data_IF_440820002465
#
_entry.id   IF_440820002465
#
_cell.length_a   1.000
_cell.length_b   1.000
_cell.length_c   1.000
_cell.angle_alpha   90.00
_cell.angle_beta   90.00
_cell.angle_gamma   90.00
#
_symmetry.space_group_name_H-M   'P 1'
#
loop_
_entity.id
_entity.type
_entity.pdbx_description
1 polymer ?
#
# COMPACT_ATOMS: atom_id res chain seq x y z
N UNK A 1 -30.01 29.58 -45.66
CA UNK A 1 -31.39 30.11 -44.52
C UNK A 1 -31.83 28.81 -43.63
N UNK A 2 -31.33 28.43 -42.36
CA UNK A 2 -30.68 29.21 -41.85
C UNK A 2 -31.47 29.96 -40.85
N UNK A 3 -32.05 30.70 -39.82
CA UNK A 3 -31.87 29.95 -38.31
C UNK A 3 -33.10 29.38 -37.54
N UNK A 4 -33.26 28.72 -36.32
CA UNK A 4 -32.50 28.11 -35.94
C UNK A 4 -33.03 27.08 -35.26
N UNK A 5 -32.03 26.38 -34.22
CA UNK A 5 -32.75 25.30 -33.29
C UNK A 5 -32.18 25.90 -31.67
N UNK A 6 -33.07 26.40 -30.81
CA UNK A 6 -32.62 26.75 -29.49
C UNK A 6 -32.50 25.55 -28.54
N UNK A 7 -31.67 24.99 -28.30
CA UNK A 7 -31.36 23.41 -27.27
C UNK A 7 -30.95 24.09 -26.08
N UNK A 8 -32.01 24.17 -24.92
CA UNK A 8 -31.43 24.41 -23.81
C UNK A 8 -30.11 23.43 -23.34
N UNK A 9 -29.44 23.96 -22.97
CA UNK A 9 -28.11 23.25 -22.16
C UNK A 9 -28.27 22.82 -21.11
N UNK A 10 -28.53 21.83 -20.20
CA UNK A 10 -28.71 21.36 -18.75
C UNK A 10 -27.26 21.64 -17.87
N UNK A 11 -26.98 22.60 -17.49
CA UNK A 11 -25.85 22.50 -16.68
C UNK A 11 -25.59 22.11 -15.47
N UNK A 12 -25.72 20.38 -15.94
CA UNK A 12 -25.69 19.75 -14.87
C UNK A 12 -24.29 17.99 -14.24
N UNK A 13 -23.13 18.50 -14.91
CA UNK A 13 -22.29 18.12 -14.71
C UNK A 13 -20.93 18.37 -14.56
N UNK A 14 -19.96 18.02 -13.77
CA UNK A 14 -19.05 18.34 -12.68
C UNK A 14 -19.07 18.58 -11.34
N UNK A 15 -19.66 18.73 -10.47
CA UNK A 15 -19.99 18.79 -8.84
C UNK A 15 -19.66 17.03 -8.45
N UNK A 16 -18.37 16.80 -8.80
CA UNK A 16 -18.31 15.56 -7.90
C UNK A 16 -16.70 15.59 -7.23
N UNK A 17 -15.95 15.86 -7.67
CA UNK A 17 -14.38 16.47 -7.39
C UNK A 17 -13.86 17.20 -6.25
N UNK A 18 -14.55 18.27 -5.98
CA UNK A 18 -14.14 19.47 -5.37
C UNK A 18 -14.55 19.86 -3.88
N UNK A 19 -14.79 18.37 -2.99
CA UNK A 19 -15.03 18.36 -1.54
C UNK A 19 -13.54 18.16 -1.45
N UNK A 20 -13.21 19.18 -0.19
CA UNK A 20 -11.96 18.51 0.65
C UNK A 20 -12.43 17.50 1.02
N UNK A 21 -11.20 16.73 1.62
CA UNK A 21 -10.49 15.65 2.24
C UNK A 21 -10.55 15.77 3.32
N UNK A 22 -9.68 16.93 4.09
CA UNK A 22 -9.33 17.03 5.53
C UNK A 22 -8.96 18.53 5.12
N UNK A 23 -9.51 19.51 6.31
CA UNK A 23 -8.48 20.42 6.69
C UNK A 23 -8.47 20.98 7.83
N UNK A 24 -7.92 22.08 8.11
CA UNK A 24 -7.45 21.64 9.52
C UNK A 24 -5.89 23.05 9.99
N UNK A 25 -5.54 23.72 11.22
CA UNK A 25 -4.92 24.55 11.02
C UNK A 25 -3.32 23.42 11.37
N UNK A 26 -2.29 23.84 10.71
CA UNK A 26 -1.25 23.30 11.39
C UNK A 26 0.10 24.59 11.52
N UNK A 27 1.03 24.23 11.92
CA UNK A 27 2.36 24.73 11.96
C UNK A 27 3.41 24.29 10.63
N UNK A 28 3.45 25.20 9.90
CA UNK A 28 4.74 24.38 8.72
C UNK A 28 6.42 25.52 8.77
N UNK A 29 7.32 24.72 8.53
CA UNK A 29 8.64 25.49 8.98
C UNK A 29 8.67 26.13 7.49
N UNK A 30 9.66 27.49 7.35
CA UNK A 30 9.93 27.63 6.22
C UNK A 30 11.24 27.30 5.30
N UNK A 31 11.06 27.26 4.07
CA UNK A 31 11.82 26.85 3.23
C UNK A 31 13.57 27.29 3.36
N UNK A 32 13.86 28.62 2.96
CA UNK A 32 15.30 28.99 2.94
C UNK A 32 15.23 29.77 4.39
N UNK A 33 14.10 30.30 4.85
CA UNK A 33 13.97 30.70 6.45
C UNK A 33 13.32 30.30 7.56
N UNK A 34 13.96 28.97 8.54
CA UNK A 34 13.56 27.59 9.26
C UNK A 34 12.53 28.25 10.24
N UNK A 35 11.73 29.89 10.66
CA UNK A 35 10.95 30.23 11.24
C UNK A 35 9.61 29.36 10.71
N UNK A 36 8.79 29.44 12.06
CA UNK A 36 7.62 28.79 12.15
C UNK A 36 6.38 29.27 11.97
N UNK A 37 5.54 29.26 10.93
CA UNK A 37 4.25 29.39 10.69
C UNK A 37 2.99 29.00 10.51
N UNK A 38 2.14 29.54 11.40
CA UNK A 38 0.85 28.71 11.65
C UNK A 38 0.07 29.13 10.39
N UNK A 39 -0.35 28.21 9.47
CA UNK A 39 -1.70 28.18 8.47
C UNK A 39 -2.70 27.73 8.65
N UNK A 40 -3.96 27.71 7.52
CA UNK A 40 -4.98 26.88 7.41
C UNK A 40 -4.28 25.52 6.06
N UNK A 41 -4.86 24.84 6.60
CA UNK A 41 -3.81 23.13 5.30
C UNK A 41 -5.72 22.77 4.78
N UNK A 42 -5.66 22.55 3.21
CA UNK A 42 -6.63 21.84 2.97
C UNK A 42 -6.38 20.80 1.68
N UNK A 43 -6.50 19.43 2.21
CA UNK A 43 -6.53 18.12 1.60
C UNK A 43 -7.21 18.31 0.59
N UNK A 44 -7.17 18.61 -1.06
CA UNK A 44 -7.90 17.88 -1.54
C UNK A 44 -7.46 17.53 -3.34
N UNK A 45 -7.81 16.45 -3.27
CA UNK A 45 -7.10 15.81 -4.94
C UNK A 45 -5.74 15.32 -4.28
N UNK A 46 -5.03 15.42 -5.28
CA UNK A 46 -3.46 15.04 -5.41
C UNK A 46 -2.59 15.91 -4.47
N UNK A 47 -3.36 17.37 -3.88
CA UNK A 47 -2.77 18.21 -3.73
C UNK A 47 -3.14 18.80 -2.31
N UNK A 48 -2.08 19.22 -1.09
CA UNK A 48 -2.30 19.67 0.50
C UNK A 48 -1.86 21.50 0.03
N UNK A 49 -2.87 21.93 -0.11
CA UNK A 49 -3.13 23.37 -0.35
C UNK A 49 -2.64 24.18 1.18
N UNK A 50 -1.98 25.30 1.30
CA UNK A 50 -2.03 26.17 2.73
C UNK A 50 -2.47 27.51 2.27
N UNK A 51 -3.27 27.91 3.22
CA UNK A 51 -3.82 29.08 3.63
C UNK A 51 -3.33 30.34 4.40
N UNK A 52 -3.18 31.67 4.30
CA UNK A 52 -2.78 32.04 5.43
C UNK A 52 -4.29 31.88 6.64
N UNK A 53 -5.08 32.05 6.18
CA UNK A 53 -6.20 31.57 6.97
C UNK A 53 -7.69 30.58 6.45
N UNK A 54 -8.58 30.68 7.54
CA UNK A 54 -8.95 29.53 7.19
C UNK A 54 -10.30 30.31 5.93
N UNK A 55 -10.78 31.73 5.88
CA UNK A 55 -11.78 32.60 5.54
C UNK A 55 -10.78 32.78 3.03
N UNK A 56 -9.56 32.21 3.27
CA UNK A 56 -8.42 33.09 2.44
C UNK A 56 -8.91 31.96 1.38
N UNK A 57 -9.59 32.41 0.08
CA UNK A 57 -9.77 32.07 -0.95
C UNK A 57 -8.71 31.66 -1.86
N UNK A 58 -7.17 32.08 -1.70
CA UNK A 58 -6.01 32.11 -2.96
C UNK A 58 -5.03 31.51 -2.07
N UNK A 59 -4.56 30.10 -2.34
CA UNK A 59 -3.62 29.56 -1.80
C UNK A 59 -2.54 30.42 -1.32
N UNK A 60 -1.63 30.29 -0.35
CA UNK A 60 -0.19 30.87 -0.12
C UNK A 60 0.76 29.60 -0.78
N UNK A 61 0.52 28.62 -1.26
CA UNK A 61 1.30 27.57 -1.95
C UNK A 61 0.77 26.69 -2.01
N UNK A 62 1.18 25.50 -2.65
CA UNK A 62 0.55 24.12 -2.81
C UNK A 62 1.51 23.06 -2.69
N UNK A 63 1.09 21.76 -2.06
CA UNK A 63 2.18 20.24 -1.94
C UNK A 63 1.54 19.42 -2.87
N UNK A 64 2.27 19.24 -3.86
CA UNK A 64 1.54 18.22 -4.76
C UNK A 64 2.20 16.75 -4.02
N UNK A 65 1.63 15.77 -3.87
CA UNK A 65 1.72 14.57 -2.35
C UNK A 65 2.00 13.75 -3.52
N UNK A 66 1.25 13.13 -5.00
CA UNK A 66 1.42 12.15 -5.66
C UNK A 66 2.91 11.37 -5.61
N UNK A 67 3.74 10.29 -5.38
CA UNK A 67 5.12 9.83 -5.85
C UNK A 67 6.16 10.30 -4.45
N UNK A 68 5.54 11.18 -3.64
CA UNK A 68 6.28 11.91 -2.40
C UNK A 68 6.27 10.78 -0.67
N UNK A 69 6.64 11.47 0.03
CA UNK A 69 6.63 10.19 0.93
C UNK A 69 6.35 11.45 2.53
N UNK A 70 5.60 10.67 3.82
CA UNK A 70 5.13 10.88 4.76
C UNK A 70 6.24 10.20 5.63
N UNK A 71 7.17 11.26 6.38
CA UNK A 71 7.82 10.85 7.55
C UNK A 71 7.41 10.52 8.83
N UNK A 72 7.25 10.31 9.74
CA UNK A 72 6.88 11.09 11.51
C UNK A 72 8.32 11.11 11.97
N UNK A 73 8.16 11.70 12.95
CA UNK A 73 9.63 12.14 13.85
C UNK A 73 9.04 12.25 14.77
N UNK A 74 9.28 11.01 15.69
CA UNK A 74 9.22 10.54 17.14
C UNK A 74 9.16 11.77 18.13
N UNK A 75 8.68 11.78 19.20
CA UNK A 75 8.46 12.55 20.45
C UNK A 75 10.40 12.62 20.96
N UNK A 76 11.21 13.41 20.54
CA UNK A 76 12.35 13.77 21.16
C UNK A 76 12.28 14.58 22.81
N UNK A 77 13.87 14.18 23.11
CA UNK A 77 13.98 14.95 24.49
C UNK A 77 14.45 16.39 24.52
N UNK A 78 14.75 16.96 23.10
CA UNK A 78 15.26 18.24 23.04
C UNK A 78 14.04 19.03 22.91
N UNK A 79 12.88 18.52 22.54
CA UNK A 79 11.58 18.86 22.32
C UNK A 79 9.88 18.30 22.50
N UNK A 80 9.78 17.98 23.57
CA UNK A 80 8.84 17.08 24.16
C UNK A 80 7.42 17.94 23.73
N UNK A 81 6.52 16.98 23.25
CA UNK A 81 5.07 17.94 22.51
C UNK A 81 4.80 18.61 21.36
N UNK A 82 6.19 18.08 20.56
CA UNK A 82 6.18 18.59 18.97
C UNK A 82 5.69 17.36 18.40
N UNK A 83 4.32 16.95 17.94
CA UNK A 83 3.69 16.03 17.02
C UNK A 83 4.00 16.68 15.56
N UNK A 84 5.35 16.49 15.13
CA UNK A 84 6.17 16.41 13.84
C UNK A 84 6.12 15.71 12.93
N UNK A 85 5.71 15.93 11.51
CA UNK A 85 5.86 15.37 10.77
C UNK A 85 6.36 15.89 8.92
N UNK A 86 6.71 15.19 7.91
CA UNK A 86 7.90 15.57 7.02
C UNK A 86 7.14 15.04 6.11
N UNK A 87 6.58 16.12 5.19
CA UNK A 87 6.24 15.18 3.29
C UNK A 87 7.85 15.82 2.88
N UNK A 88 8.48 14.66 2.60
CA UNK A 88 9.86 14.69 1.86
C UNK A 88 9.48 14.27 0.02
N UNK A 89 10.85 14.60 -0.59
CA UNK A 89 10.76 14.28 -2.50
C UNK A 89 10.44 12.78 -2.17
N UNK A 90 10.16 11.82 -3.26
CA UNK A 90 10.31 10.52 -3.22
C UNK A 90 11.17 10.17 -4.91
N UNK A 91 11.51 8.85 -4.26
CA UNK A 91 12.61 8.91 -5.74
C UNK A 91 14.05 9.63 -5.49
N UNK A 92 14.04 9.74 -7.22
CA UNK A 92 15.45 10.37 -7.51
C UNK A 92 15.75 11.37 -7.24
N UNK A 93 14.58 12.45 -6.69
CA UNK A 93 14.16 14.12 -6.45
C UNK A 93 15.27 14.09 -4.77
N UNK A 94 16.01 15.12 -5.09
CA UNK A 94 16.41 15.79 -3.78
C UNK A 94 15.46 16.91 -3.46
N UNK A 95 14.67 17.46 -4.07
CA UNK A 95 13.74 18.57 -3.23
C UNK A 95 11.98 18.79 -4.18
N UNK A 96 11.14 19.12 -2.99
CA UNK A 96 10.15 19.33 -3.46
C UNK A 96 9.97 20.71 -4.77
N UNK A 97 10.33 21.31 -3.64
CA UNK A 97 10.35 22.98 -4.80
C UNK A 97 11.36 23.91 -4.76
N UNK A 98 11.76 24.91 -5.45
CA UNK A 98 12.93 24.97 -5.44
C UNK A 98 13.29 26.31 -4.48
N UNK A 99 12.60 26.62 -3.60
CA UNK A 99 12.13 26.88 -2.17
C UNK A 99 11.72 26.53 -0.97
N UNK A 100 11.73 24.74 -1.22
CA UNK A 100 11.65 23.65 -0.23
C UNK A 100 12.23 22.31 -0.36
N UNK A 101 13.14 21.67 -0.06
CA UNK A 101 13.72 20.48 0.20
C UNK A 101 12.94 19.30 0.20
N UNK A 102 12.38 19.84 1.68
CA UNK A 102 10.77 19.63 2.40
C UNK A 102 9.84 20.32 2.75
N UNK A 103 8.65 19.54 3.18
CA UNK A 103 7.71 20.41 4.26
C UNK A 103 7.35 19.78 5.82
N UNK A 104 8.71 20.16 6.39
CA UNK A 104 7.94 19.93 7.86
C UNK A 104 7.47 20.45 8.39
N UNK A 105 5.79 19.91 9.33
CA UNK A 105 4.65 19.94 9.56
C UNK A 105 4.76 19.66 11.02
N UNK A 106 4.06 20.30 11.83
CA UNK A 106 3.42 20.55 13.06
C UNK A 106 1.78 20.28 13.70
N UNK A 107 1.05 19.79 14.03
CA UNK A 107 0.27 19.40 14.53
C UNK A 107 -0.09 20.13 15.75
N UNK A 108 -1.55 20.44 15.94
CA UNK A 108 -1.73 20.32 17.60
C UNK A 108 -1.64 19.65 18.62
N UNK A 109 -2.19 18.55 18.41
CA UNK A 109 -2.26 16.87 18.78
C UNK A 109 -1.56 16.03 18.49
N UNK A 110 -1.39 14.84 18.95
CA UNK A 110 -0.29 13.18 18.19
C UNK A 110 -2.17 13.18 17.35
N UNK A 111 -2.89 12.61 17.68
CA UNK A 111 -4.44 12.23 16.98
C UNK A 111 -4.17 13.40 15.60
N UNK A 112 -4.40 14.37 15.85
CA UNK A 112 -4.33 15.16 14.82
C UNK A 112 -2.98 14.91 14.12
N UNK A 113 -1.83 14.49 14.12
CA UNK A 113 -0.54 14.51 13.64
C UNK A 113 -0.92 12.99 12.66
N UNK A 114 -1.31 11.85 13.57
CA UNK A 114 -1.81 10.93 13.18
C UNK A 114 -3.32 10.88 12.00
N UNK A 115 -3.92 11.56 12.38
CA UNK A 115 -5.25 11.82 11.08
C UNK A 115 -4.75 12.61 9.77
N UNK A 116 -3.54 13.56 10.45
CA UNK A 116 -3.10 14.45 8.91
C UNK A 116 -2.02 13.37 7.90
N UNK A 117 -0.93 12.17 8.56
CA UNK A 117 -0.58 11.38 8.12
C UNK A 117 -1.01 10.43 7.04
N UNK A 118 -2.41 9.80 8.23
CA UNK A 118 -2.99 8.99 7.39
C UNK A 118 -4.10 9.47 5.94
N UNK A 119 -4.02 10.96 6.11
CA UNK A 119 -4.89 11.20 4.85
C UNK A 119 -4.15 11.95 3.73
N UNK A 120 -2.62 12.29 4.03
CA UNK A 120 -1.89 12.15 3.33
C UNK A 120 -1.28 11.17 2.47
N UNK A 121 -1.05 10.28 3.40
CA UNK A 121 -0.46 8.73 2.92
C UNK A 121 -1.39 8.35 1.79
N UNK A 122 -2.63 7.99 2.10
CA UNK A 122 -3.83 7.82 1.16
C UNK A 122 -3.78 8.39 -0.29
N UNK A 123 -3.36 10.00 0.02
CA UNK A 123 -3.49 11.16 -1.47
C UNK A 123 -2.18 10.42 -1.96
N UNK A 124 -0.63 9.84 -1.05
CA UNK A 124 0.33 9.88 -1.63
C UNK A 124 0.19 8.43 -2.79
N UNK A 125 -0.88 7.58 -2.01
CA UNK A 125 -1.20 6.40 -2.79
C UNK A 125 -2.70 6.39 -3.96
N UNK A 126 -3.18 7.74 -3.93
CA UNK A 126 -4.49 8.10 -4.73
C UNK A 126 -3.91 7.68 -6.17
N UNK A 127 -3.07 7.67 -6.73
CA UNK A 127 -3.14 7.25 -8.28
C UNK A 127 -2.90 5.79 -8.58
N UNK A 128 -2.29 4.77 -7.28
CA UNK A 128 -2.52 3.45 -6.69
C UNK A 128 -3.45 3.31 -6.84
N UNK A 129 -4.73 3.69 -6.13
CA UNK A 129 -6.05 3.29 -5.06
C UNK A 129 -6.68 3.51 -4.21
N UNK A 130 -5.23 4.37 -3.75
CA UNK A 130 -5.50 4.84 -2.18
C UNK A 130 -4.75 4.26 -1.01
N UNK A 131 -4.61 2.86 -1.26
CA UNK A 131 -3.86 1.83 -0.23
C UNK A 131 -2.94 0.68 -1.36
N UNK A 132 -2.30 0.42 -0.61
CA UNK A 132 -1.50 -0.81 -0.97
C UNK A 132 -2.38 -2.26 -1.55
N UNK A 133 -3.38 -2.50 -0.92
CA UNK A 133 -4.85 -3.82 -1.10
C UNK A 133 -5.07 -2.73 -1.98
N UNK A 134 -5.99 -3.42 -3.31
CA UNK A 134 -6.40 -3.31 -4.55
C UNK A 134 -5.33 -3.27 -5.49
N UNK A 135 -4.40 -3.00 -5.28
CA UNK A 135 -3.48 -2.63 -6.18
C UNK A 135 -2.86 -3.60 -7.58
N UNK A 136 -2.41 -3.37 -8.61
CA UNK A 136 -1.60 -4.21 -9.16
C UNK A 136 -0.23 -4.67 -8.83
N UNK A 137 0.06 -5.66 -8.31
CA UNK A 137 1.11 -5.89 -7.81
C UNK A 137 2.67 -5.45 -8.02
N UNK A 138 2.72 -4.98 -10.16
CA UNK A 138 3.77 -4.34 -10.44
C UNK A 138 3.91 -2.62 -10.05
N UNK A 139 2.87 -2.43 -10.22
CA UNK A 139 3.15 -1.14 -9.70
C UNK A 139 3.15 -0.58 -7.65
N UNK A 140 2.86 -1.85 -7.05
CA UNK A 140 3.46 -1.76 -5.91
C UNK A 140 4.93 -1.81 -6.09
N UNK A 141 5.45 -3.20 -6.16
CA UNK A 141 6.67 -3.37 -6.65
C UNK A 141 7.60 -2.29 -7.28
N UNK A 142 7.10 -1.57 -8.38
CA UNK A 142 7.84 -0.19 -8.65
C UNK A 142 8.05 0.69 -7.82
N UNK A 143 6.89 0.91 -7.13
CA UNK A 143 6.90 1.69 -6.21
C UNK A 143 7.96 1.99 -4.85
N UNK A 144 7.89 0.87 -4.68
CA UNK A 144 8.52 0.14 -3.58
C UNK A 144 10.59 -0.19 -3.87
N UNK A 145 10.60 -0.14 -5.12
CA UNK A 145 11.59 0.02 -5.17
C UNK A 145 12.52 0.89 -4.90
N UNK A 146 12.05 1.88 -4.61
CA UNK A 146 12.76 3.49 -3.88
C UNK A 146 13.31 2.95 -2.37
N UNK A 147 12.92 2.19 -1.91
CA UNK A 147 13.26 1.58 -0.54
C UNK A 147 14.13 0.20 -0.35
N UNK A 148 14.65 0.24 -1.90
CA UNK A 148 15.79 -1.23 -2.10
C UNK A 148 14.59 -2.43 -2.49
N UNK A 149 15.93 -2.69 -3.72
CA UNK A 149 15.51 -3.48 -4.84
C UNK A 149 15.09 -5.01 -4.44
N UNK A 150 13.38 -5.07 -4.07
CA UNK A 150 12.69 -6.56 -3.83
C UNK A 150 11.90 -6.49 -4.77
N UNK A 151 11.48 -7.71 -5.13
CA UNK A 151 11.13 -8.51 -6.07
C UNK A 151 9.43 -8.85 -5.87
N UNK A 152 9.09 -8.67 -4.45
CA UNK A 152 7.97 -8.80 -4.26
C UNK A 152 7.38 -7.36 -3.35
N UNK A 153 5.92 -7.28 -2.73
CA UNK A 153 5.69 -5.77 -1.91
C UNK A 153 6.56 -6.37 -0.27
N UNK A 154 6.61 -5.90 0.20
CA UNK A 154 7.08 -5.45 1.50
C UNK A 154 6.00 -6.43 2.87
N UNK A 155 4.95 -6.11 2.48
CA UNK A 155 3.87 -7.16 3.05
C UNK A 155 4.09 -8.56 2.95
N UNK A 156 4.03 -8.68 1.59
CA UNK A 156 4.34 -9.65 0.96
C UNK A 156 5.34 -10.77 1.69
N UNK A 157 6.77 -9.99 1.52
CA UNK A 157 7.90 -10.48 2.01
C UNK A 157 7.31 -10.43 3.47
N UNK A 158 7.22 -9.99 4.02
CA UNK A 158 7.06 -9.93 5.58
C UNK A 158 6.50 -11.01 6.04
N UNK A 159 4.97 -11.16 5.51
CA UNK A 159 3.98 -12.08 5.80
C UNK A 159 4.59 -13.49 5.68
N UNK A 160 5.29 -13.48 4.28
CA UNK A 160 6.12 -14.94 3.95
C UNK A 160 7.16 -15.40 4.83
N UNK A 161 7.78 -14.31 5.40
CA UNK A 161 8.98 -14.90 6.44
C UNK A 161 8.66 -14.77 7.90
N UNK A 162 7.57 -14.26 8.29
CA UNK A 162 6.54 -14.41 9.75
C UNK A 162 6.38 -16.23 9.36
N UNK A 163 5.42 -16.19 8.54
CA UNK A 163 4.75 -17.69 8.64
C UNK A 163 5.84 -18.92 8.26
N UNK A 164 7.17 -18.40 7.78
CA UNK A 164 7.93 -19.24 7.43
C UNK A 164 9.33 -19.65 9.19
N UNK A 165 8.89 -18.85 9.13
CA UNK A 165 9.99 -19.00 10.77
C UNK A 165 8.72 -19.48 12.07
N UNK A 166 7.59 -18.99 12.11
CA UNK A 166 6.45 -19.88 13.06
C UNK A 166 5.30 -20.43 12.59
N UNK A 167 5.14 -20.62 11.76
CA UNK A 167 4.08 -21.17 10.70
C UNK A 167 4.54 -22.60 10.54
N UNK A 168 5.07 -23.20 10.83
CA UNK A 168 5.64 -24.52 9.74
C UNK A 168 4.80 -25.99 10.73
N UNK A 169 4.49 -25.21 12.36
CA UNK A 169 4.32 -26.59 13.22
C UNK A 169 2.60 -26.62 13.18
N UNK A 170 2.04 -25.42 12.59
CA UNK A 170 0.75 -25.38 13.14
C UNK A 170 -0.27 -25.80 12.11
N UNK A 171 -1.28 -26.26 13.31
CA UNK A 171 -2.35 -26.91 12.19
C UNK A 171 -3.48 -25.88 11.40
N UNK A 172 -3.25 -26.60 10.58
CA UNK A 172 -4.06 -25.47 9.71
C UNK A 172 -4.24 -24.21 8.93
N UNK A 173 -2.67 -23.93 8.88
CA UNK A 173 -2.23 -22.66 8.48
C UNK A 173 -3.12 -22.38 6.70
N UNK A 174 -3.07 -21.70 6.77
CA UNK A 174 -4.41 -21.05 5.41
C UNK A 174 -5.80 -21.37 5.59
N UNK A 175 -5.69 -22.76 6.13
CA UNK A 175 -6.98 -23.27 6.47
C UNK A 175 -8.19 -22.26 7.30
N UNK A 176 -7.78 -22.27 8.61
CA UNK A 176 -8.46 -21.26 9.70
C UNK A 176 -7.90 -19.83 9.65
N UNK A 177 -9.34 -19.13 10.00
CA UNK A 177 -9.04 -17.60 10.24
C UNK A 177 -8.28 -17.00 11.49
N UNK A 178 -7.74 -16.35 11.09
CA UNK A 178 -7.07 -15.51 12.07
C UNK A 178 -8.53 -14.03 12.40
N UNK A 179 -7.82 -13.01 13.83
CA UNK A 179 -8.42 -12.27 14.26
C UNK A 179 -8.86 -11.11 13.41
N UNK A 180 -9.95 -11.46 12.61
CA UNK A 180 -10.74 -10.33 11.88
C UNK A 180 -10.36 -8.79 12.24
N UNK A 181 -10.23 -8.12 13.10
CA UNK A 181 -10.11 -6.97 14.05
C UNK A 181 -8.61 -6.60 13.59
N UNK A 182 -8.20 -7.37 13.68
CA UNK A 182 -6.06 -7.38 13.66
C UNK A 182 -6.15 -7.45 12.06
N UNK A 183 -6.82 -8.60 11.32
CA UNK A 183 -6.40 -8.46 10.01
C UNK A 183 -6.87 -7.23 9.07
N UNK A 184 -7.93 -6.40 9.73
CA UNK A 184 -8.37 -5.14 9.37
C UNK A 184 -7.07 -3.84 10.08
N UNK A 185 -7.00 -4.05 11.22
CA UNK A 185 -6.09 -2.88 11.64
C UNK A 185 -4.92 -3.47 10.90
N UNK A 186 -3.86 -4.56 10.39
CA UNK A 186 -2.63 -4.53 9.60
C UNK A 186 -3.49 -3.68 7.83
N UNK A 187 -4.01 -4.33 7.77
CA UNK A 187 -4.63 -3.53 6.60
C UNK A 187 -4.44 -2.28 6.32
N UNK A 188 -5.35 -1.64 7.05
CA UNK A 188 -5.14 0.14 6.98
C UNK A 188 -4.16 0.65 7.72
N UNK A 189 -3.22 -0.29 8.26
CA UNK A 189 -2.11 0.35 8.98
C UNK A 189 -0.61 0.33 7.43
N UNK A 190 -0.90 -0.93 7.05
CA UNK A 190 -0.33 -1.19 5.13
C UNK A 190 -1.23 -0.19 4.06
N UNK A 191 -2.44 -0.20 4.01
CA UNK A 191 -2.78 1.12 3.39
C UNK A 191 -2.15 2.43 3.49
N UNK A 192 -1.70 2.75 4.88
CA UNK A 192 -1.77 4.06 5.04
C UNK A 192 0.04 4.35 5.05
N UNK A 193 0.56 3.32 4.35
CA UNK A 193 2.31 3.43 4.00
C UNK A 193 2.77 2.88 5.31
N UNK A 194 2.30 2.32 6.51
CA UNK A 194 3.10 1.97 7.98
C UNK A 194 3.94 0.53 7.11
N UNK A 195 4.57 0.97 8.49
CA UNK A 195 5.14 -0.37 8.02
C UNK A 195 5.20 -1.93 9.70
N UNK A 196 3.64 -2.21 10.02
CA UNK A 196 3.51 -2.86 11.24
C UNK A 196 4.68 -3.90 11.61
N UNK A 197 4.80 -4.08 12.63
CA UNK A 197 5.86 -5.67 12.90
C UNK A 197 5.12 -6.56 13.41
N UNK A 198 5.05 -7.93 13.01
CA UNK A 198 4.98 -8.78 13.50
C UNK A 198 5.32 -8.90 15.05
N UNK A 199 4.57 -8.66 16.23
CA UNK A 199 5.70 -9.26 17.48
C UNK A 199 5.88 -11.15 17.44
N UNK A 200 5.46 -11.11 19.41
CA UNK A 200 5.67 -12.47 19.67
C UNK A 200 4.67 -12.84 19.51
N UNK A 201 3.13 -12.31 19.91
CA UNK A 201 2.04 -12.69 20.05
C UNK A 201 0.63 -12.12 19.15
N UNK A 202 1.50 -12.06 18.03
CA UNK A 202 0.31 -12.00 16.75
C UNK A 202 0.69 -13.59 16.37
N UNK A 203 -0.92 -13.54 16.17
CA UNK A 203 -1.14 -15.29 15.16
C UNK A 203 -0.66 -15.24 14.52
N UNK A 204 -0.29 -17.05 13.95
CA UNK A 204 0.17 -16.89 12.77
C UNK A 204 -1.07 -16.65 11.72
N UNK A 205 -2.16 -17.48 11.80
CA UNK A 205 -3.39 -17.20 11.12
C UNK A 205 -4.02 -15.93 10.92
N UNK A 206 -3.64 -15.28 11.63
CA UNK A 206 -3.77 -13.70 11.16
C UNK A 206 -2.90 -13.08 10.69
N UNK A 207 -2.00 -13.53 10.20
CA UNK A 207 -0.99 -13.26 9.11
C UNK A 207 -1.33 -13.82 8.15
N UNK A 208 -1.55 -14.93 8.40
CA UNK A 208 -2.01 -16.01 6.94
C UNK A 208 -3.65 -15.32 6.45
N UNK A 209 -4.20 -15.18 7.05
CA UNK A 209 -5.39 -13.99 6.96
C UNK A 209 -5.21 -12.85 5.61
N UNK A 210 -4.11 -11.79 6.60
CA UNK A 210 -3.74 -10.81 5.36
C UNK A 210 -3.06 -11.36 4.69
N UNK A 211 -2.44 -12.07 4.13
CA UNK A 211 -1.37 -12.44 3.03
C UNK A 211 -2.59 -13.13 1.64
N UNK A 212 -3.79 -13.83 2.24
CA UNK A 212 -4.81 -14.59 1.37
C UNK A 212 -5.75 -12.94 1.33
N UNK A 213 -5.81 -12.06 2.61
CA UNK A 213 -6.74 -11.05 1.50
C UNK A 213 -5.95 -10.16 0.40
N UNK A 214 -4.87 -10.12 0.96
CA UNK A 214 -3.64 -9.18 0.11
C UNK A 214 -3.86 -9.74 -1.51
N UNK A 215 -3.85 -10.81 -1.71
CA UNK A 215 -3.44 -11.78 -2.71
C UNK A 215 -4.36 -11.71 -3.34
N UNK A 216 -6.01 -12.04 -2.72
CA UNK A 216 -7.54 -11.88 -3.19
C UNK A 216 -7.67 -10.78 -3.58
N UNK A 217 -6.92 -9.48 -3.27
CA UNK A 217 -7.89 -8.01 -3.38
C UNK A 217 -6.79 -7.32 -4.82
N UNK A 218 -5.86 -8.57 -4.90
CA UNK A 218 -5.20 -7.68 -6.32
C UNK A 218 -6.44 -7.84 -7.86
N UNK A 219 -6.04 -6.89 -8.74
CA UNK A 219 -6.89 -6.70 -9.76
C UNK A 219 -6.92 -7.50 -10.97
N UNK A 220 -5.45 -8.70 -11.12
CA UNK A 220 -5.36 -9.20 -11.26
C UNK A 220 -4.80 -10.90 -10.60
N UNK A 221 -5.59 -12.02 -10.85
CA UNK A 221 -4.85 -13.33 -10.03
C UNK A 221 -3.04 -13.05 -10.26
N UNK A 222 -2.29 -13.45 -9.05
CA UNK A 222 -1.18 -13.71 -8.84
C UNK A 222 -0.29 -14.60 -9.81
N UNK A 223 -1.36 -15.74 -10.25
CA UNK A 223 -1.42 -16.26 -12.23
C UNK A 223 -1.69 -15.28 -13.03
N UNK A 224 -1.28 -14.69 -13.80
CA UNK A 224 -2.22 -13.69 -14.63
C UNK A 224 -3.04 -14.78 -15.90
N UNK A 225 -4.06 -14.13 -15.93
CA UNK A 225 -4.87 -15.08 -16.65
C UNK A 225 -4.59 -15.44 -18.31
N UNK A 226 -3.84 -14.74 -18.76
CA UNK A 226 -2.79 -15.17 -20.18
C UNK A 226 -1.87 -16.06 -19.67
N UNK A 227 -1.61 -16.80 -18.26
CA UNK A 227 -0.96 -17.39 -18.09
C UNK A 227 -1.49 -18.97 -17.05
N UNK A 228 -2.47 -18.65 -17.21
CA UNK A 228 -3.55 -20.13 -16.70
C UNK A 228 -2.89 -21.53 -17.42
N UNK A 229 -3.23 -21.74 -18.60
CA UNK A 229 -2.76 -22.99 -19.52
C UNK A 229 -1.41 -22.99 -19.37
N UNK A 230 -0.75 -22.18 -19.71
CA UNK A 230 0.89 -22.60 -18.90
C UNK A 230 1.18 -22.82 -17.82
N UNK A 231 0.45 -22.61 -16.76
CA UNK A 231 0.47 -23.35 -15.75
C UNK A 231 -0.49 -24.51 -15.18
N UNK A 232 -1.21 -24.86 -15.92
CA UNK A 232 -1.87 -26.23 -15.84
C UNK A 232 -0.71 -26.78 -16.35
N UNK A 233 -0.59 -26.73 -17.71
CA UNK A 233 0.28 -27.38 -18.76
C UNK A 233 1.79 -28.02 -17.59
N UNK A 234 2.49 -26.92 -17.33
CA UNK A 234 3.15 -27.24 -15.89
C UNK A 234 2.86 -28.29 -14.74
N UNK A 235 1.65 -28.02 -14.32
CA UNK A 235 1.50 -28.75 -13.45
C UNK A 235 1.40 -29.79 -13.28
N UNK A 236 1.04 -30.57 -14.62
CA UNK A 236 0.52 -31.82 -15.38
C UNK A 236 1.96 -32.45 -15.95
N UNK A 237 3.16 -31.97 -15.94
CA UNK A 237 4.11 -32.51 -15.89
C UNK A 237 5.22 -32.58 -14.48
N UNK A 238 4.97 -32.13 -13.80
CA UNK A 238 5.21 -32.28 -11.93
C UNK A 238 5.10 -33.27 -11.67
N UNK A 239 3.66 -33.77 -11.89
CA UNK A 239 3.42 -34.99 -11.49
C UNK A 239 4.24 -36.16 -12.09
N UNK A 240 5.21 -36.06 -12.92
CA UNK A 240 5.90 -37.21 -13.63
C UNK A 240 8.06 -36.84 -13.90
N UNK A 241 8.11 -36.06 -13.20
CA UNK A 241 9.67 -35.43 -12.88
C UNK A 241 10.13 -33.97 -12.13
N UNK A 242 10.52 -34.65 -11.34
CA UNK A 242 11.42 -33.61 -10.22
C UNK A 242 11.95 -32.77 -10.87
N UNK A 243 12.65 -32.80 -12.24
CA UNK A 243 13.77 -31.99 -12.79
C UNK A 243 12.37 -30.96 -13.47
N UNK A 244 11.46 -31.05 -13.87
CA UNK A 244 10.87 -30.68 -14.56
C UNK A 244 10.05 -29.28 -13.29
N UNK A 245 10.13 -29.56 -12.27
CA UNK A 245 9.78 -28.77 -10.94
C UNK A 245 10.80 -27.57 -10.64
N UNK A 246 11.96 -28.08 -10.98
CA UNK A 246 12.98 -27.00 -11.25
C UNK A 246 13.24 -25.97 -12.09
N UNK A 247 12.79 -26.79 -13.50
CA UNK A 247 12.43 -25.99 -14.75
C UNK A 247 11.01 -24.74 -14.61
N UNK A 248 9.93 -25.43 -14.17
CA UNK A 248 9.02 -24.84 -13.74
C UNK A 248 8.70 -23.68 -12.79
N UNK A 249 9.38 -23.78 -11.64
CA UNK A 249 9.71 -22.74 -10.70
C UNK A 249 10.47 -21.43 -11.11
N UNK A 250 11.73 -21.90 -12.03
CA UNK A 250 12.94 -20.76 -12.51
C UNK A 250 11.83 -20.42 -14.22
N UNK A 251 11.26 -21.04 -15.04
CA UNK A 251 10.35 -20.17 -15.44
C UNK A 251 9.23 -19.24 -15.24
N UNK A 252 8.69 -19.29 -14.30
CA UNK A 252 7.83 -18.65 -13.27
C UNK A 252 8.23 -17.58 -12.91
N UNK A 253 9.41 -18.00 -12.00
CA UNK A 253 10.08 -17.15 -11.10
C UNK A 253 10.06 -15.80 -11.61
N UNK A 254 10.74 -16.27 -13.61
CA UNK A 254 11.21 -15.30 -14.53
C UNK A 254 10.32 -14.45 -15.27
N UNK A 255 9.06 -14.90 -14.94
CA UNK A 255 7.69 -14.63 -15.91
C UNK A 255 6.64 -14.38 -15.02
N UNK A 256 6.65 -14.25 -13.97
CA UNK A 256 5.73 -14.07 -13.06
C UNK A 256 6.11 -13.12 -11.53
N UNK A 257 6.02 -11.91 -11.50
CA UNK A 257 6.86 -11.15 -10.39
C UNK A 257 6.20 -11.28 -9.07
N UNK A 258 5.05 -11.77 -8.88
CA UNK A 258 4.53 -12.10 -7.99
C UNK A 258 4.55 -13.28 -7.19
N UNK A 259 5.41 -14.44 -8.40
CA UNK A 259 5.70 -15.86 -8.21
C UNK A 259 6.99 -16.52 -7.48
N UNK A 260 7.39 -15.16 -7.59
CA UNK A 260 8.86 -15.39 -6.13
C UNK A 260 8.29 -15.80 -4.62
N UNK A 261 7.28 -14.88 -4.15
CA UNK A 261 6.63 -15.18 -2.66
C UNK A 261 5.92 -15.81 -2.77
N UNK A 262 5.11 -15.97 -3.92
CA UNK A 262 3.69 -17.11 -3.28
C UNK A 262 4.44 -18.32 -3.67
N UNK A 263 5.66 -18.54 -4.38
CA UNK A 263 6.36 -20.29 -4.58
C UNK A 263 7.23 -20.47 -3.06
N UNK A 264 7.57 -19.06 -1.94
CA UNK A 264 8.19 -19.63 -0.99
C UNK A 264 6.93 -20.02 0.08
N UNK A 265 5.61 -20.39 -0.61
CA UNK A 265 4.42 -20.81 0.26
C UNK A 265 4.29 -22.23 -0.59
N UNK A 266 4.06 -22.63 -1.96
CA UNK A 266 4.21 -23.62 -2.84
C UNK A 266 4.36 -24.86 -1.88
N UNK A 267 6.11 -24.21 -1.21
CA UNK A 267 5.94 -25.51 -0.09
C UNK A 267 5.55 -26.15 1.11
N UNK A 268 4.37 -25.13 1.21
CA UNK A 268 3.33 -25.28 1.98
C UNK A 268 1.97 -25.64 1.59
N UNK A 269 1.56 -25.26 0.43
CA UNK A 269 0.08 -25.85 -0.05
C UNK A 269 0.47 -27.11 -0.57
N UNK A 270 1.61 -27.46 -1.17
CA UNK A 270 1.44 -28.65 -1.64
C UNK A 270 2.23 -29.74 -0.92
N UNK A 271 2.79 -29.72 0.00
CA UNK A 271 3.94 -30.89 0.79
C UNK A 271 2.95 -32.03 1.06
N UNK A 272 3.27 -33.07 -0.03
CA UNK A 272 2.78 -34.42 -0.14
C UNK A 272 2.33 -35.21 1.91
N UNK A 273 3.32 -34.24 2.38
CA UNK A 273 3.66 -35.43 3.89
C UNK A 273 2.90 -35.20 4.94
N UNK A 274 1.31 -34.75 5.03
CA UNK A 274 0.29 -34.95 5.59
C UNK A 274 -0.12 -35.86 5.40
N UNK A 275 -0.33 -36.99 6.61
CA UNK A 275 -1.04 -38.34 6.15
C UNK A 275 -2.30 -38.55 5.60
N UNK A 276 -3.29 -39.61 5.24
CA UNK A 276 -4.11 -39.92 4.44
C UNK A 276 -5.41 -39.49 4.69
N UNK A 277 -5.82 -38.39 5.51
CA UNK A 277 -7.13 -37.83 6.15
C UNK A 277 -7.44 -36.62 5.71
N UNK A 278 -6.53 -35.76 5.07
CA UNK A 278 -6.96 -34.58 4.23
C UNK A 278 -6.65 -34.48 2.57
N UNK A 279 -7.62 -34.21 1.96
CA UNK A 279 -7.98 -34.63 0.71
C UNK A 279 -7.14 -33.49 -0.15
N UNK A 280 -6.71 -33.39 -1.04
CA UNK A 280 -5.70 -32.49 -1.93
C UNK A 280 -6.12 -31.34 -2.51
N UNK A 281 -6.19 -29.90 -1.76
CA UNK A 281 -6.35 -28.98 -2.44
C UNK A 281 -5.76 -28.69 -3.48
N UNK A 282 -6.53 -27.83 -4.52
CA UNK A 282 -6.51 -27.94 -5.96
C UNK A 282 -5.81 -26.73 -5.26
N UNK A 283 -4.73 -26.20 -5.81
CA UNK A 283 -3.65 -24.94 -6.42
C UNK A 283 -4.93 -23.72 -6.41
N UNK A 284 -5.84 -23.94 -7.19
CA UNK A 284 -7.11 -23.13 -7.22
C UNK A 284 -7.34 -22.22 -6.31
N UNK A 285 -7.57 -22.88 -5.17
CA UNK A 285 -8.35 -22.21 -3.29
C UNK A 285 -7.01 -21.47 -2.95
N UNK A 286 -5.99 -21.12 -2.46
CA UNK A 286 -5.25 -19.91 -2.55
C UNK A 286 -5.15 -19.12 -3.81
N UNK A 287 -5.32 -18.91 -4.73
CA UNK A 287 -5.37 -17.93 -5.83
C UNK A 287 -6.90 -17.93 -6.52
N UNK A 288 -7.90 -17.17 -5.66
CA UNK A 288 -8.96 -17.32 -6.02
C UNK A 288 -9.93 -16.86 -4.78
#
# INVERSE_FOLDING_TARGET
MEENHDSTENPQQSQGQNKAMKCGWLRKQGGFVKTWHTRWFVLKGDQLYYFKDEDETKPLGTIFLPGNRVLEHPCNEESPGKFLFEVVPGGNRDRMTANHESYLLMASTQNDMEDWVKSIRRVIWGPFGGGIFGQKLEDTVRYEKRYGNRLAPMLVEQCVDFIRQRGLKEEGLFRLPGQANLVKELQDAFDCGEKPSFDSNTDVHTVASLLKLYLRELPEPVIPYAKYEDFLSCAKLLSKEEEAVSRCIHFWKRSCLGFVSVFSICPFICKPSFGPRLGCFPPCQVVT
#
